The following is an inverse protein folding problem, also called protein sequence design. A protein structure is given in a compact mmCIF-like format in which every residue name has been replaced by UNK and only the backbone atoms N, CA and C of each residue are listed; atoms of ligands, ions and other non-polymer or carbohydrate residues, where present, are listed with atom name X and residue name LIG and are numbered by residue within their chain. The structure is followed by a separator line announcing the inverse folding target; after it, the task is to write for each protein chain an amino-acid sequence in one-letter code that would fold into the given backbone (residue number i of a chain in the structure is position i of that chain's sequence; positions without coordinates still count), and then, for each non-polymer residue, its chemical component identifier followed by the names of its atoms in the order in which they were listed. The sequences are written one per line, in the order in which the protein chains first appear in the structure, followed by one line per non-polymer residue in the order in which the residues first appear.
data_IF_877809423848
#
_entry.id   IF_877809423848
#
_cell.length_a   1.000
_cell.length_b   1.000
_cell.length_c   1.000
_cell.angle_alpha   90.00
_cell.angle_beta   90.00
_cell.angle_gamma   90.00
#
_symmetry.space_group_name_H-M   'P 1'
#
loop_
_entity.id
_entity.type
_entity.pdbx_description
1 polymer ?
#
# COMPACT_ATOMS: atom_id res chain seq x y z
N UNK A 1 -1.36 25.54 -21.14
CA UNK A 1 -1.54 26.18 -19.96
C UNK A 1 -1.86 25.51 -18.62
N UNK A 2 -3.45 25.58 -18.85
CA UNK A 2 -4.21 24.73 -17.68
C UNK A 2 -3.64 23.37 -17.24
N UNK A 3 -3.12 22.38 -18.57
CA UNK A 3 -2.60 21.34 -18.47
C UNK A 3 -1.35 21.30 -17.91
N UNK A 4 -0.57 22.48 -17.99
CA UNK A 4 1.18 22.33 -17.42
C UNK A 4 0.28 22.53 -16.27
N UNK A 5 -0.12 24.05 -16.02
CA UNK A 5 -0.07 23.77 -14.32
C UNK A 5 -0.79 22.74 -13.75
N UNK A 6 -1.34 21.94 -13.96
CA UNK A 6 -2.29 20.76 -13.77
C UNK A 6 -1.12 19.29 -13.46
N UNK A 7 -0.60 19.47 -14.02
CA UNK A 7 0.58 18.20 -14.34
C UNK A 7 1.79 19.18 -13.38
N UNK A 8 2.20 20.09 -12.85
CA UNK A 8 2.76 21.06 -12.25
C UNK A 8 2.33 20.71 -10.71
N UNK A 9 0.92 20.90 -10.52
CA UNK A 9 0.15 21.16 -9.07
C UNK A 9 0.39 19.40 -8.59
N UNK A 10 0.13 18.75 -9.72
CA UNK A 10 0.31 16.82 -9.26
C UNK A 10 1.68 16.55 -9.03
N UNK A 11 2.58 16.98 -9.74
CA UNK A 11 4.52 16.86 -9.46
C UNK A 11 4.41 17.22 -7.63
N UNK A 12 4.09 18.57 -7.50
CA UNK A 12 4.38 19.12 -6.05
C UNK A 12 4.13 18.76 -4.97
N UNK A 13 2.31 18.08 -5.43
CA UNK A 13 1.40 17.12 -4.44
C UNK A 13 2.32 16.24 -4.21
N UNK A 14 2.83 15.23 -5.04
CA UNK A 14 3.66 14.62 -4.54
C UNK A 14 4.70 14.19 -3.77
N UNK A 15 5.38 15.10 -4.32
CA UNK A 15 6.73 15.64 -3.41
C UNK A 15 6.43 16.10 -2.13
N UNK A 16 5.76 17.10 -1.83
CA UNK A 16 5.01 17.04 -0.72
C UNK A 16 4.93 16.23 0.14
N UNK A 17 4.10 15.44 -0.17
CA UNK A 17 3.33 14.32 0.18
C UNK A 17 4.56 13.26 0.64
N UNK A 18 5.34 12.87 -0.30
CA UNK A 18 6.77 12.11 -0.29
C UNK A 18 7.50 12.61 0.78
N UNK A 19 7.65 14.04 1.23
CA UNK A 19 8.71 14.78 2.20
C UNK A 19 7.79 14.81 3.25
N UNK A 20 6.47 15.14 3.27
CA UNK A 20 5.95 15.32 4.97
C UNK A 20 5.78 13.69 5.60
N UNK A 21 5.61 12.78 4.78
CA UNK A 21 5.89 11.40 5.11
C UNK A 21 7.25 10.67 5.58
N UNK A 22 8.01 11.37 4.87
CA UNK A 22 9.52 10.66 4.87
C UNK A 22 10.43 11.26 6.22
N UNK A 23 9.96 12.48 6.38
CA UNK A 23 9.93 13.80 7.56
C UNK A 23 9.59 13.07 9.09
N UNK A 24 8.10 12.77 8.79
CA UNK A 24 7.47 12.01 10.35
C UNK A 24 8.19 10.51 10.46
N UNK A 25 8.51 9.74 9.49
CA UNK A 25 9.17 8.35 9.83
C UNK A 25 10.32 8.45 10.31
N UNK A 26 11.56 9.28 9.85
CA UNK A 26 12.86 9.91 10.25
C UNK A 26 12.49 10.80 11.61
N UNK A 27 11.94 11.25 11.89
CA UNK A 27 11.65 12.02 13.54
C UNK A 27 11.30 10.82 14.03
N UNK A 28 10.56 9.61 13.82
CA UNK A 28 10.40 8.48 14.83
C UNK A 28 11.55 7.48 14.68
N UNK A 29 12.27 7.69 14.11
CA UNK A 29 13.64 6.73 13.94
C UNK A 29 13.97 5.55 12.47
N UNK A 30 12.83 5.77 12.06
CA UNK A 30 12.60 4.90 10.81
C UNK A 30 13.51 5.30 9.68
N UNK A 31 14.12 4.37 8.87
CA UNK A 31 14.89 4.56 7.46
C UNK A 31 14.10 4.33 6.57
N UNK A 32 14.03 5.34 5.60
CA UNK A 32 12.93 5.08 4.83
C UNK A 32 13.70 4.62 3.57
N UNK A 33 13.31 3.21 3.04
CA UNK A 33 14.25 2.75 1.47
C UNK A 33 13.01 3.37 0.64
N UNK A 34 12.31 3.48 0.27
CA UNK A 34 11.69 3.66 -0.52
C UNK A 34 10.17 4.08 -0.24
N UNK A 35 9.97 4.93 -1.64
CA UNK A 35 8.74 6.04 -1.18
C UNK A 35 7.84 5.75 -2.60
N UNK A 36 6.38 5.62 -2.26
CA UNK A 36 5.71 5.93 -3.11
C UNK A 36 4.19 7.04 -2.58
N UNK A 37 3.87 7.85 -3.55
CA UNK A 37 2.70 8.85 -3.34
C UNK A 37 2.10 8.40 -4.66
N UNK A 38 1.03 8.54 -4.51
CA UNK A 38 -0.65 8.24 -5.41
C UNK A 38 -1.41 9.31 -5.21
N UNK A 39 -2.14 10.15 -5.71
CA UNK A 39 -3.66 10.83 -5.97
C UNK A 39 -4.77 9.68 -5.39
N UNK A 40 -4.90 10.23 -4.20
CA UNK A 40 -6.80 9.09 -3.89
C UNK A 40 -7.75 9.67 -4.74
N UNK A 41 -8.68 9.25 -4.96
CA UNK A 41 -9.57 8.50 -6.08
C UNK A 41 -10.01 10.73 -6.50
N UNK A 42 -10.47 10.71 -7.75
CA UNK A 42 -10.86 11.73 -8.23
C UNK A 42 -9.87 13.23 -7.57
N UNK A 43 -9.19 13.22 -7.43
CA UNK A 43 -8.43 14.89 -6.92
C UNK A 43 -6.95 14.70 -6.78
N UNK A 44 -6.22 15.72 -6.69
CA UNK A 44 -4.84 15.91 -6.33
C UNK A 44 -4.46 16.69 -5.33
N UNK A 45 -5.72 17.29 -4.08
CA UNK A 45 -5.66 17.40 -2.89
C UNK A 45 -5.23 16.65 -1.76
N UNK A 46 -5.49 15.32 -1.72
CA UNK A 46 -5.28 14.42 -0.72
C UNK A 46 -4.10 13.18 -1.47
N UNK A 47 -3.07 12.92 -1.04
CA UNK A 47 -1.83 11.73 -1.33
C UNK A 47 -1.93 10.28 -0.27
N UNK A 48 -1.90 9.30 -1.08
CA UNK A 48 -1.67 8.01 -0.68
C UNK A 48 -0.28 7.99 -0.60
N UNK A 49 0.30 7.84 0.36
CA UNK A 49 2.17 7.40 0.41
C UNK A 49 2.26 6.19 1.37
N UNK A 50 3.04 5.35 0.46
CA UNK A 50 3.11 3.96 0.58
C UNK A 50 4.62 4.06 0.88
N UNK A 51 5.59 4.07 1.96
CA UNK A 51 6.70 4.20 2.85
C UNK A 51 7.23 3.06 3.26
N UNK A 52 8.39 2.37 2.73
CA UNK A 52 9.64 0.93 2.81
C UNK A 52 10.13 1.41 3.87
N UNK A 53 10.47 0.41 5.05
CA UNK A 53 11.74 0.71 6.05
C UNK A 53 12.81 -0.70 5.79
N UNK A 54 13.88 -0.22 6.41
CA UNK A 54 14.34 -1.58 6.45
C UNK A 54 14.51 -2.64 7.24
N UNK A 55 13.44 -2.21 8.20
CA UNK A 55 12.75 -3.55 9.04
C UNK A 55 11.94 -4.64 8.70
N UNK A 56 12.00 -4.81 7.48
CA UNK A 56 10.64 -5.90 6.40
C UNK A 56 9.29 -5.06 6.63
N UNK A 57 9.03 -3.85 6.74
CA UNK A 57 7.70 -2.78 7.26
C UNK A 57 7.87 -1.93 6.27
N UNK A 58 6.51 -1.73 6.42
CA UNK A 58 6.23 -0.57 4.94
C UNK A 58 5.03 0.06 5.97
N UNK A 59 4.75 1.46 5.77
CA UNK A 59 3.95 2.36 6.39
C UNK A 59 3.06 3.15 4.98
N UNK A 60 1.32 2.81 5.91
CA UNK A 60 0.49 4.09 4.68
C UNK A 60 0.02 4.89 5.44
N UNK A 61 0.28 6.19 4.39
CA UNK A 61 0.06 7.45 5.07
C UNK A 61 -1.00 8.52 4.28
N UNK A 62 -1.96 9.15 4.84
CA UNK A 62 -2.49 10.25 4.03
C UNK A 62 -1.68 11.33 4.54
N UNK A 63 -1.62 12.15 2.97
CA UNK A 63 -0.89 13.87 3.75
C UNK A 63 -1.92 14.63 2.44
N UNK A 64 -2.45 16.08 2.71
CA UNK A 64 -3.40 16.60 2.05
C UNK A 64 -2.45 17.89 1.75
N UNK A 65 -2.51 18.71 0.76
CA UNK A 65 -2.68 20.34 1.10
C UNK A 65 -2.82 20.92 2.12
N UNK A 66 -4.03 20.67 2.64
CA UNK A 66 -4.56 21.26 4.05
C UNK A 66 -4.35 20.87 5.40
N UNK A 67 -3.66 19.64 5.52
CA UNK A 67 -2.97 19.30 6.41
C UNK A 67 -2.22 20.32 7.92
N UNK A 68 -2.42 20.28 9.02
CA UNK A 68 -1.81 21.56 9.40
C UNK A 68 -0.99 20.06 10.74
N UNK A 69 -1.16 19.06 10.46
CA UNK A 69 -0.82 18.52 11.73
C UNK A 69 0.16 17.06 11.08
N UNK A 70 1.24 16.62 11.66
CA UNK A 70 1.80 15.56 11.00
C UNK A 70 1.20 14.17 10.48
N UNK A 71 1.17 13.42 9.89
CA UNK A 71 0.51 12.43 9.10
C UNK A 71 0.61 11.27 10.19
N UNK A 72 -0.78 10.81 9.67
CA UNK A 72 -0.90 9.32 10.46
C UNK A 72 -0.34 8.45 10.24
N UNK A 73 0.61 8.03 10.47
CA UNK A 73 1.24 6.62 9.71
C UNK A 73 0.74 5.32 10.50
N UNK A 74 0.56 4.19 9.52
CA UNK A 74 0.05 2.88 9.90
C UNK A 74 1.08 1.84 9.21
N UNK A 75 2.06 1.39 10.49
CA UNK A 75 3.16 0.29 10.12
C UNK A 75 2.23 -1.23 9.91
N UNK A 76 2.87 -1.61 8.82
CA UNK A 76 2.03 -3.34 8.29
C UNK A 76 3.60 -3.92 8.11
N UNK A 77 3.49 -5.17 8.07
CA UNK A 77 4.72 -6.22 8.04
C UNK A 77 4.50 -6.78 6.22
N UNK A 78 5.76 -6.71 5.26
CA UNK A 78 6.03 -6.98 4.15
C UNK A 78 5.78 -8.35 4.34
N UNK A 79 6.30 -9.25 5.41
CA UNK A 79 6.68 -10.56 5.19
C UNK A 79 7.26 -11.37 4.47
N UNK A 80 8.25 -10.37 4.01
CA UNK A 80 9.16 -10.77 2.77
C UNK A 80 9.62 -12.31 2.28
N UNK A 81 9.70 -12.70 3.79
CA UNK A 81 10.63 -14.33 3.87
C UNK A 81 9.34 -15.17 3.67
N UNK A 82 7.89 -14.90 3.75
CA UNK A 82 7.05 -15.99 3.10
C UNK A 82 7.24 -15.94 1.88
N UNK A 83 7.70 -14.75 0.94
CA UNK A 83 8.13 -15.25 -0.74
C UNK A 83 9.08 -15.97 -1.22
N UNK A 84 9.65 -16.06 0.18
CA UNK A 84 10.65 -17.46 0.25
C UNK A 84 10.40 -18.64 -0.58
N UNK A 85 9.47 -18.56 0.33
CA UNK A 85 9.11 -20.57 0.47
C UNK A 85 8.56 -21.37 -1.15
N UNK A 86 8.52 -20.57 -2.20
CA UNK A 86 8.21 -20.38 -3.61
C UNK A 86 9.12 -20.77 -4.29
N UNK A 87 10.73 -20.46 -3.63
CA UNK A 87 12.12 -20.43 -4.17
C UNK A 87 11.92 -19.67 -5.57
N UNK A 88 12.61 -19.89 -6.67
CA UNK A 88 12.56 -19.14 -7.72
C UNK A 88 11.50 -19.22 -9.00
N UNK A 89 10.04 -19.09 -8.32
CA UNK A 89 8.84 -19.61 -8.84
C UNK A 89 9.14 -18.06 -10.08
N UNK A 90 8.68 -18.79 -11.70
CA UNK A 90 8.80 -17.60 -12.71
C UNK A 90 8.00 -16.07 -12.66
N UNK A 91 7.16 -16.78 -12.17
CA UNK A 91 6.08 -15.90 -11.96
C UNK A 91 5.84 -14.85 -10.98
N UNK A 92 5.77 -15.32 -9.75
CA UNK A 92 6.58 -14.39 -8.59
C UNK A 92 7.38 -13.54 -8.82
N UNK A 93 8.63 -14.16 -9.36
CA UNK A 93 9.64 -12.90 -10.06
C UNK A 93 9.26 -11.88 -11.07
N UNK A 94 8.34 -12.56 -11.86
CA UNK A 94 8.02 -11.26 -13.18
C UNK A 94 6.81 -10.61 -12.31
N UNK A 95 5.97 -10.67 -11.15
CA UNK A 95 5.09 -9.93 -10.64
C UNK A 95 6.16 -8.73 -9.86
N UNK A 96 7.65 -9.54 -8.96
CA UNK A 96 8.02 -8.87 -8.50
C UNK A 96 8.97 -7.34 -9.27
N UNK A 97 9.44 -7.84 -10.41
CA UNK A 97 9.54 -7.07 -11.21
C UNK A 97 8.78 -6.63 -12.13
N UNK A 98 7.50 -6.08 -11.95
CA UNK A 98 5.94 -5.28 -12.47
C UNK A 98 6.17 -4.53 -11.32
N UNK A 99 6.28 -4.46 -10.32
CA UNK A 99 5.81 -4.49 -8.96
C UNK A 99 6.63 -3.46 -8.40
N UNK A 100 8.33 -3.42 -9.20
CA UNK A 100 9.41 -2.75 -8.09
C UNK A 100 9.47 -3.53 -6.87
N UNK A 101 9.01 -4.73 -6.31
CA UNK A 101 9.29 -5.22 -5.27
C UNK A 101 8.05 -4.46 -4.20
N UNK A 102 7.00 -3.76 -4.45
CA UNK A 102 6.02 -3.31 -3.99
C UNK A 102 5.46 -3.98 -3.38
N UNK A 103 5.33 -5.41 -2.63
CA UNK A 103 4.99 -6.41 -2.40
C UNK A 103 4.47 -6.52 -1.12
N UNK A 104 3.40 -7.63 -0.15
CA UNK A 104 3.05 -7.59 0.70
C UNK A 104 2.74 -9.58 0.41
N UNK A 105 3.45 -10.01 2.01
CA UNK A 105 2.88 -11.46 1.63
C UNK A 105 1.86 -11.35 2.65
N UNK A 106 1.03 -13.44 2.51
CA UNK A 106 0.19 -13.05 3.73
C UNK A 106 0.03 -14.46 3.70
N UNK A 107 0.02 -15.62 4.78
CA UNK A 107 -0.26 -16.43 4.66
C UNK A 107 -2.09 -16.89 5.14
N UNK A 108 -2.77 -16.99 4.12
CA UNK A 108 -4.75 -17.14 4.32
C UNK A 108 -4.84 -18.33 3.72
N UNK A 109 -5.88 -19.06 4.92
CA UNK A 109 -6.12 -20.23 4.55
C UNK A 109 -5.22 -21.13 3.79
N UNK A 110 -3.79 -21.40 4.40
CA UNK A 110 -3.12 -22.42 3.68
C UNK A 110 -2.48 -21.79 2.23
N UNK A 111 -3.15 -20.65 2.21
CA UNK A 111 -2.52 -20.17 1.06
C UNK A 111 -1.75 -18.65 0.63
N UNK A 112 -0.72 -19.03 0.15
CA UNK A 112 0.15 -17.93 0.22
C UNK A 112 -0.44 -16.64 -0.68
N UNK A 113 -0.84 -15.51 0.08
CA UNK A 113 -1.47 -14.52 -0.63
C UNK A 113 -0.32 -13.52 -1.05
N UNK A 114 0.05 -12.71 -2.10
CA UNK A 114 0.76 -11.54 -3.03
C UNK A 114 -0.07 -10.36 -3.30
N UNK A 115 0.05 -9.60 -2.30
CA UNK A 115 -0.68 -8.02 -2.87
C UNK A 115 -0.09 -7.33 -3.13
N UNK A 116 -0.23 -6.61 -4.71
CA UNK A 116 0.54 -5.38 -4.92
C UNK A 116 -0.15 -3.98 -4.29
N UNK A 117 1.06 -3.10 -3.67
CA UNK A 117 0.67 -2.21 -2.59
C UNK A 117 0.73 -1.06 -3.29
N UNK A 118 0.79 -0.83 -4.84
CA UNK A 118 0.47 0.36 -5.69
C UNK A 118 -0.54 0.87 -5.36
N UNK A 119 -1.48 -0.05 -5.66
CA UNK A 119 -3.04 0.27 -5.98
C UNK A 119 -4.57 -0.05 -4.69
N UNK A 120 -4.96 0.48 -4.43
CA UNK A 120 -6.07 0.48 -3.21
C UNK A 120 -5.13 1.00 -2.03
N UNK A 121 -5.73 0.44 -0.53
CA UNK A 121 -5.56 0.91 0.26
C UNK A 121 -5.92 0.06 1.46
N UNK A 122 -5.52 -0.08 2.69
CA UNK A 122 -5.29 -1.13 3.39
C UNK A 122 -6.89 -1.48 3.71
N UNK A 123 -6.83 -2.56 3.90
CA UNK A 123 -8.22 -3.12 3.81
C UNK A 123 -9.19 -3.21 2.13
N UNK A 124 -8.62 -2.79 1.24
CA UNK A 124 -9.23 -2.76 0.25
C UNK A 124 -8.17 -2.70 -1.16
N UNK A 125 -7.19 -3.48 -1.00
CA UNK A 125 -6.07 -3.92 -2.13
C UNK A 125 -6.76 -4.42 -3.19
N UNK A 126 -6.87 -3.53 -4.76
CA UNK A 126 -7.74 -4.13 -5.67
C UNK A 126 -6.96 -5.78 -6.53
N UNK A 127 -5.61 -5.29 -6.34
CA UNK A 127 -5.03 -6.53 -6.74
C UNK A 127 -4.16 -7.48 -5.82
N UNK A 128 -4.71 -8.59 -5.42
CA UNK A 128 -4.07 -9.67 -4.45
C UNK A 128 -4.29 -10.85 -5.22
N UNK A 129 -3.16 -12.01 -5.11
CA UNK A 129 -3.08 -13.27 -6.49
C UNK A 129 -2.42 -14.41 -5.43
N UNK A 130 -3.37 -14.90 -5.04
CA UNK A 130 -2.63 -16.66 -4.70
C UNK A 130 -1.97 -17.23 -5.40
N UNK A 131 -0.77 -17.67 -5.00
CA UNK A 131 0.62 -17.57 -5.74
C UNK A 131 1.14 -18.83 -5.23
N UNK A 132 0.93 -19.84 -3.88
CA UNK A 132 1.02 -20.84 -3.47
C UNK A 132 0.10 -21.46 -2.72
N UNK A 133 -0.21 -22.94 -2.49
CA UNK A 133 -1.00 -23.48 -1.76
C UNK A 133 -0.05 -24.22 -0.85
N UNK A 134 -0.31 -24.51 0.74
CA UNK A 134 0.24 -25.48 1.01
C UNK A 134 -0.16 -26.57 1.52
N UNK A 135 1.27 -27.78 0.98
CA UNK A 135 0.31 -29.25 0.53
C UNK A 135 1.26 -30.05 1.73
N UNK A 136 0.51 -30.29 3.13
CA UNK A 136 1.46 -30.46 4.22
C UNK A 136 2.47 -29.64 5.00
N UNK A 137 4.10 -30.20 5.22
CA UNK A 137 4.96 -29.47 5.38
C UNK A 137 5.11 -28.07 4.18
N UNK A 138 4.62 -28.85 3.03
CA UNK A 138 5.64 -28.24 1.58
C UNK A 138 5.21 -26.86 1.55
N UNK A 139 5.11 -26.12 1.30
CA UNK A 139 4.99 -25.13 -0.16
C UNK A 139 4.86 -25.60 -1.44
N UNK A 140 3.72 -25.32 -2.16
CA UNK A 140 3.64 -25.66 -3.96
C UNK A 140 3.29 -24.50 -4.65
N UNK A 141 3.98 -23.64 -5.66
CA UNK A 141 3.55 -22.65 -6.68
C UNK A 141 2.24 -22.99 -7.25
N UNK A 142 1.25 -22.47 -7.68
CA UNK A 142 -0.25 -22.57 -7.90
C UNK A 142 0.07 -21.36 -9.24
N UNK A 143 -1.06 -22.18 -10.07
CA UNK A 143 -1.22 -21.06 -11.28
C UNK A 143 -1.62 -19.53 -10.44
N UNK A 144 -1.19 -18.70 -10.79
CA UNK A 144 -1.83 -17.08 -10.24
C UNK A 144 -3.01 -16.87 -10.31
N UNK A 145 -3.83 -16.83 -9.16
CA UNK A 145 -5.66 -16.65 -9.33
C UNK A 145 -5.80 -15.07 -8.48
N UNK A 146 -6.50 -14.18 -8.86
CA UNK A 146 -7.17 -13.44 -8.13
C UNK A 146 -7.61 -13.96 -6.55
N UNK A 147 -6.78 -13.45 -5.58
CA UNK A 147 -7.33 -13.37 -4.53
C UNK A 147 -8.70 -12.57 -4.63
N UNK A 148 -10.39 -12.82 -3.23
CA UNK A 148 -11.00 -12.21 -3.28
C UNK A 148 -10.46 -10.60 -2.82
N UNK A 149 -11.19 -9.08 -2.94
CA UNK A 149 -11.00 -8.28 -2.56
C UNK A 149 -12.08 -7.68 -3.03
N UNK A 150 -12.69 -6.20 -1.88
CA UNK A 150 -13.05 -5.49 -1.46
C UNK A 150 -13.00 -4.29 -2.30
N UNK A 151 -13.45 -3.10 -2.62
CA UNK A 151 -12.86 -2.17 -3.46
C UNK A 151 -13.55 -1.07 -2.63
N UNK A 152 -13.63 -1.39 -1.32
CA UNK A 152 -15.15 -0.08 -0.85
C UNK A 152 -15.95 0.61 -1.91
N UNK A 153 -16.56 1.03 -0.93
CA UNK A 153 -18.29 1.96 -1.55
C UNK A 153 -17.93 2.99 -1.24
N UNK A 154 -19.54 3.41 -1.39
CA UNK A 154 -19.74 4.82 -1.28
C UNK A 154 -19.84 5.42 0.79
N UNK A 155 -19.32 4.83 1.31
CA UNK A 155 -19.44 5.51 2.67
C UNK A 155 -17.95 5.26 3.11
N UNK A 156 -16.77 4.46 2.20
CA UNK A 156 -15.38 5.07 2.46
C UNK A 156 -14.91 6.11 1.39
N UNK A 157 -15.91 6.03 -0.01
CA UNK A 157 -15.22 7.28 -0.67
C UNK A 157 -15.71 8.99 0.29
N UNK A 158 -16.95 8.55 1.16
CA UNK A 158 -17.43 9.97 1.71
C UNK A 158 -16.13 9.95 2.67
N UNK A 159 -15.43 9.00 3.35
CA UNK A 159 -14.50 9.06 4.59
C UNK A 159 -13.37 9.41 3.66
N UNK A 160 -12.96 9.39 2.51
CA UNK A 160 -11.56 10.33 1.62
C UNK A 160 -11.85 11.53 1.71
N UNK A 161 -13.08 11.94 1.27
CA UNK A 161 -13.35 13.04 1.23
C UNK A 161 -13.73 13.95 2.24
N UNK A 162 -13.75 13.75 3.39
CA UNK A 162 -14.29 14.02 4.68
C UNK A 162 -12.60 14.25 5.17
N UNK A 163 -11.33 13.18 4.56
CA UNK A 163 -10.21 13.47 5.12
C UNK A 163 -9.32 14.58 4.48
N UNK A 164 -10.26 15.17 3.29
CA UNK A 164 -9.55 16.05 2.56
C UNK A 164 -9.54 17.52 3.42
N UNK A 165 -10.18 17.61 4.40
CA UNK A 165 -11.02 18.68 5.40
C UNK A 165 -10.33 18.15 6.71
N UNK A 166 -9.54 17.17 6.62
CA UNK A 166 -8.84 16.99 7.95
C UNK A 166 -9.27 15.88 9.11
N UNK A 167 -10.49 15.13 8.65
CA UNK A 167 -11.16 14.03 9.48
C UNK A 167 -10.44 12.70 9.43
N UNK A 168 -9.34 12.59 10.20
CA UNK A 168 -8.72 11.38 10.47
C UNK A 168 -9.75 9.93 9.69
N UNK A 169 -9.07 8.82 9.35
CA UNK A 169 -9.24 7.90 8.93
C UNK A 169 -9.06 6.85 9.85
N UNK A 170 -10.30 5.50 9.96
CA UNK A 170 -9.80 4.23 10.51
C UNK A 170 -9.39 3.41 9.67
N UNK A 171 -8.01 4.10 9.23
CA UNK A 171 -6.76 3.19 8.53
C UNK A 171 -6.35 1.47 9.52
N UNK A 172 -6.22 1.75 10.90
CA UNK A 172 -6.02 0.49 11.68
C UNK A 172 -6.96 -0.86 11.40
N UNK A 173 -8.65 -0.03 11.88
CA UNK A 173 -9.99 -1.09 11.51
C UNK A 173 -9.63 -1.07 9.71
N UNK A 174 -9.63 -0.73 8.81
CA UNK A 174 -9.73 -0.82 7.74
C UNK A 174 -8.70 -1.61 7.27
N UNK A 175 -7.24 -1.78 7.68
CA UNK A 175 -6.42 -2.69 7.56
C UNK A 175 -6.96 -4.37 8.25
N UNK A 176 -7.31 -4.32 8.99
CA UNK A 176 -7.78 -6.00 9.85
C UNK A 176 -8.24 -6.33 8.51
N UNK A 177 -9.23 -5.81 7.86
CA UNK A 177 -9.89 -6.60 6.55
C UNK A 177 -8.98 -6.98 5.22
N UNK A 178 -7.57 -6.87 5.65
CA UNK A 178 -6.76 -7.37 4.76
C UNK A 178 -6.82 -9.29 4.81
N UNK A 179 -7.18 -9.97 6.16
CA UNK A 179 -6.85 -11.07 6.98
C UNK A 179 -8.48 -12.04 6.76
N UNK A 180 -9.60 -10.96 6.19
CA UNK A 180 -10.68 -11.23 6.09
C UNK A 180 -10.52 -12.28 4.62
#
# INVERSE_FOLDING_TARGET
MFSTAYLFAGLAGRFMAEREVTAALQARGHQVTQVLATPTPLNILLWRVVAKTDADEYYEALSGWLDGSPPQLLAQSLNRDLGKVLGDDPQLARLRWFTNDWLRYDVLDDTLVVTDLRMGLPGYYTFRFAMGERHGPDWQAITPRRWPSQRGGWPEFRQLLARIAGTPLPLADWAQRNFD
#
